data_IF_600951348333
#
_entry.id   IF_600951348333
#
_cell.length_a   1.000
_cell.length_b   1.000
_cell.length_c   1.000
_cell.angle_alpha   90.00
_cell.angle_beta   90.00
_cell.angle_gamma   90.00
#
_symmetry.space_group_name_H-M   'P 1'
#
loop_
_entity.id
_entity.type
_entity.pdbx_description
1 polymer ?
#
# COMPACT_ATOMS: atom_id res chain seq x y z
N UNK A 1 -73.40 -1.96 -55.59
CA UNK A 1 -72.59 -1.02 -56.55
C UNK A 1 -71.50 -1.44 -56.86
N UNK A 2 -70.58 -1.93 -58.18
CA UNK A 2 -69.68 -2.24 -58.11
C UNK A 2 -68.90 -0.76 -58.12
N UNK A 3 -67.25 -0.80 -58.51
CA UNK A 3 -66.03 -0.46 -58.50
C UNK A 3 -65.18 0.34 -57.33
N UNK A 4 -63.74 0.35 -57.63
CA UNK A 4 -62.65 -0.49 -58.88
C UNK A 4 -61.67 0.47 -58.14
N UNK A 5 -60.54 0.05 -57.34
CA UNK A 5 -59.23 -0.56 -57.71
C UNK A 5 -58.19 1.17 -58.07
N UNK A 6 -57.04 1.20 -57.38
CA UNK A 6 -55.82 0.20 -57.31
C UNK A 6 -54.74 1.24 -56.44
N UNK A 7 -53.65 0.88 -55.97
CA UNK A 7 -52.12 0.90 -56.19
C UNK A 7 -51.53 1.75 -55.74
N UNK A 8 -50.37 1.40 -55.25
CA UNK A 8 -48.92 2.29 -54.59
C UNK A 8 -48.50 3.05 -54.27
N UNK A 9 -47.75 3.22 -53.05
CA UNK A 9 -46.31 3.44 -53.03
C UNK A 9 -45.82 3.51 -51.77
N UNK A 10 -44.17 2.86 -51.45
CA UNK A 10 -43.16 2.91 -50.52
C UNK A 10 -43.46 3.92 -49.18
N UNK A 11 -42.69 2.80 -48.75
CA UNK A 11 -42.66 2.65 -46.97
C UNK A 11 -41.49 4.03 -46.09
N UNK A 12 -42.24 4.32 -45.18
CA UNK A 12 -41.06 4.79 -44.57
C UNK A 12 -41.31 4.14 -42.71
N UNK A 13 -40.23 3.94 -42.11
CA UNK A 13 -40.55 3.06 -41.32
C UNK A 13 -40.84 4.05 -39.59
N UNK A 14 -41.52 3.56 -38.82
CA UNK A 14 -41.66 4.39 -37.36
C UNK A 14 -40.37 4.45 -37.06
N UNK A 15 -40.33 6.03 -36.67
CA UNK A 15 -39.25 6.73 -35.89
C UNK A 15 -39.90 6.63 -34.25
N UNK A 16 -39.75 5.14 -33.50
CA UNK A 16 -39.91 5.57 -32.23
C UNK A 16 -39.00 6.74 -31.95
N UNK A 17 -39.50 7.61 -30.83
CA UNK A 17 -38.78 8.50 -30.67
C UNK A 17 -38.19 8.38 -29.27
N UNK A 18 -36.94 8.08 -29.34
CA UNK A 18 -35.99 7.83 -27.78
C UNK A 18 -36.18 8.50 -27.02
N UNK A 19 -35.85 8.76 -25.96
CA UNK A 19 -36.36 9.70 -24.68
C UNK A 19 -34.86 10.50 -24.89
N UNK A 20 -34.64 11.64 -25.05
CA UNK A 20 -33.57 12.48 -24.70
C UNK A 20 -32.80 12.67 -23.76
N UNK A 21 -31.39 11.60 -23.54
CA UNK A 21 -30.54 11.51 -23.20
C UNK A 21 -30.49 13.00 -22.23
N UNK A 22 -30.63 13.33 -21.30
CA UNK A 22 -30.48 14.74 -20.78
C UNK A 22 -28.37 14.65 -20.38
N UNK A 23 -28.04 14.68 -21.32
CA UNK A 23 -26.53 15.08 -20.63
C UNK A 23 -26.62 16.06 -19.51
N UNK A 24 -26.42 15.03 -18.59
CA UNK A 24 -26.28 15.62 -17.47
C UNK A 24 -24.34 15.42 -17.01
N UNK A 25 -24.04 16.47 -16.71
CA UNK A 25 -22.19 16.32 -17.24
C UNK A 25 -22.18 15.41 -16.18
N UNK A 26 -21.44 14.93 -16.91
CA UNK A 26 -20.56 13.17 -16.13
C UNK A 26 -19.79 13.76 -14.83
N UNK A 27 -20.15 13.83 -13.64
CA UNK A 27 -18.75 13.79 -12.90
C UNK A 27 -18.23 12.74 -12.54
N UNK A 28 -17.04 13.52 -12.86
CA UNK A 28 -15.25 12.45 -13.12
C UNK A 28 -15.25 11.48 -12.19
N UNK A 29 -15.82 10.76 -11.68
CA UNK A 29 -15.74 9.66 -11.05
C UNK A 29 -14.33 9.09 -10.91
N UNK A 30 -13.38 9.15 -12.07
CA UNK A 30 -12.07 8.35 -12.01
C UNK A 30 -10.97 9.56 -11.62
N UNK A 31 -11.83 10.67 -11.09
CA UNK A 31 -10.24 11.82 -10.91
C UNK A 31 -10.56 11.91 -9.14
N UNK A 32 -9.26 11.89 -8.53
CA UNK A 32 -8.67 12.15 -7.17
C UNK A 32 -9.01 13.50 -6.94
N UNK A 33 -9.50 14.22 -5.65
CA UNK A 33 -9.46 15.80 -5.31
C UNK A 33 -8.12 16.29 -6.41
N UNK A 34 -7.02 15.70 -6.64
CA UNK A 34 -5.72 16.58 -7.28
C UNK A 34 -5.74 16.04 -9.05
N UNK A 35 -6.99 15.87 -9.64
CA UNK A 35 -7.01 15.18 -10.55
C UNK A 35 -6.54 14.30 -11.32
N UNK A 36 -5.75 13.30 -10.43
CA UNK A 36 -4.97 12.30 -10.28
C UNK A 36 -5.67 11.34 -10.81
N UNK A 37 -6.01 10.15 -11.67
CA UNK A 37 -6.61 8.52 -11.76
C UNK A 37 -6.60 7.92 -10.92
N UNK A 38 -8.31 7.77 -10.47
CA UNK A 38 -8.08 6.04 -9.49
C UNK A 38 -7.62 4.75 -10.09
N UNK A 39 -7.08 3.76 -10.08
CA UNK A 39 -7.18 3.02 -10.36
C UNK A 39 -8.62 1.92 -10.37
N UNK A 40 -9.21 2.03 -9.70
CA UNK A 40 -10.45 1.52 -9.37
C UNK A 40 -11.44 1.44 -9.71
N UNK A 41 -11.64 2.54 -11.56
CA UNK A 41 -12.52 2.23 -12.21
C UNK A 41 -12.26 1.69 -13.27
N UNK A 42 -12.86 0.33 -13.07
CA UNK A 42 -12.98 -0.96 -14.34
C UNK A 42 -13.98 -0.54 -15.39
N UNK A 43 -13.67 0.78 -16.06
CA UNK A 43 -14.22 0.99 -17.52
C UNK A 43 -14.01 -0.08 -18.13
N UNK A 44 -14.67 -1.48 -18.23
CA UNK A 44 -14.70 -2.67 -19.12
C UNK A 44 -14.49 -2.39 -20.50
N UNK A 45 -13.49 -1.09 -21.30
CA UNK A 45 -14.26 -1.06 -22.61
C UNK A 45 -12.43 -0.34 -22.16
N UNK A 46 -11.53 -0.08 -21.05
CA UNK A 46 -10.43 0.51 -21.13
C UNK A 46 -9.45 -0.91 -20.86
N UNK A 47 -8.88 -1.30 -22.20
CA UNK A 47 -7.90 -2.87 -22.25
C UNK A 47 -6.51 -1.82 -21.67
N UNK A 48 -6.46 -1.26 -20.47
CA UNK A 48 -5.24 -0.89 -19.65
C UNK A 48 -4.99 -2.47 -19.64
N UNK A 49 -3.24 -2.80 -20.27
CA UNK A 49 -2.30 -4.19 -19.94
C UNK A 49 -1.75 -4.12 -18.63
N UNK A 50 -2.48 -3.86 -17.10
CA UNK A 50 -2.23 -3.93 -15.86
C UNK A 50 -2.49 -5.17 -15.46
N UNK A 51 -1.62 -6.27 -15.13
CA UNK A 51 -1.86 -7.51 -14.57
C UNK A 51 -2.10 -7.29 -13.34
N UNK A 52 -2.23 -6.13 -12.37
CA UNK A 52 -2.10 -6.55 -10.84
C UNK A 52 -2.91 -5.42 -10.43
N UNK A 53 -3.94 -5.68 -10.41
CA UNK A 53 -4.80 -4.98 -9.48
C UNK A 53 -5.20 -5.02 -7.96
N UNK A 54 -4.66 -3.60 -7.62
CA UNK A 54 -4.56 -2.99 -6.08
C UNK A 54 -5.81 -3.05 -5.92
N UNK A 55 -7.07 -3.07 -5.21
CA UNK A 55 -8.33 -2.73 -5.07
C UNK A 55 -8.35 -1.66 -3.87
N UNK A 56 -9.07 -0.67 -3.98
CA UNK A 56 -9.66 0.34 -2.50
C UNK A 56 -10.01 -0.46 -0.99
N UNK A 57 -9.65 -0.33 -0.18
CA UNK A 57 -10.27 -0.95 1.35
C UNK A 57 -10.63 0.55 2.01
N UNK A 58 -11.95 0.03 2.12
CA UNK A 58 -12.52 0.85 3.62
C UNK A 58 -12.19 0.17 5.07
N UNK A 59 -11.81 1.46 5.49
CA UNK A 59 -11.25 1.59 6.82
C UNK A 59 -12.37 1.69 7.99
N UNK A 60 -12.03 0.81 9.08
CA UNK A 60 -12.71 2.00 10.29
C UNK A 60 -12.86 3.42 10.06
N UNK A 61 -13.76 4.08 10.22
CA UNK A 61 -13.64 5.23 10.85
C UNK A 61 -14.61 6.03 9.66
N UNK A 62 -14.17 5.15 8.27
CA UNK A 62 -14.78 6.02 7.03
C UNK A 62 -13.93 6.29 6.18
N UNK A 63 -12.10 5.88 6.80
CA UNK A 63 -11.12 6.02 5.52
C UNK A 63 -11.08 5.24 4.56
N UNK A 64 -10.38 5.39 3.44
CA UNK A 64 -10.09 4.41 2.02
C UNK A 64 -8.50 4.50 1.94
N UNK A 65 -8.16 3.65 1.78
CA UNK A 65 -7.14 3.26 1.15
C UNK A 65 -7.34 3.58 -0.59
N UNK A 66 -6.24 4.52 -1.65
CA UNK A 66 -6.47 4.22 -3.02
C UNK A 66 -5.48 4.52 -3.42
N UNK A 67 -5.11 4.00 -4.43
CA UNK A 67 -3.79 3.83 -5.51
C UNK A 67 -4.40 4.65 -6.86
N UNK A 68 -3.52 5.70 -7.32
CA UNK A 68 -3.30 6.32 -8.26
C UNK A 68 -2.06 6.49 -8.81
N UNK A 69 -2.21 6.85 -10.33
CA UNK A 69 -1.36 6.57 -11.43
C UNK A 69 -1.56 8.10 -12.18
N UNK A 70 -0.31 8.61 -12.90
CA UNK A 70 0.03 9.76 -14.02
C UNK A 70 1.08 8.42 -15.07
N UNK A 71 1.66 9.25 -15.67
CA UNK A 71 2.67 8.91 -16.78
C UNK A 71 4.09 8.46 -16.13
N UNK A 72 4.28 9.30 -15.21
CA UNK A 72 5.91 8.60 -14.41
C UNK A 72 5.70 7.90 -13.23
N UNK A 73 4.61 8.05 -12.29
CA UNK A 73 4.83 7.35 -10.98
C UNK A 73 3.16 6.91 -10.93
N UNK A 74 3.22 5.66 -9.68
CA UNK A 74 1.98 5.12 -9.16
C UNK A 74 1.90 5.80 -7.72
N UNK A 75 1.16 5.97 -7.09
CA UNK A 75 0.85 6.19 -5.78
C UNK A 75 -0.09 5.55 -4.95
N UNK A 76 -0.16 5.78 -3.46
CA UNK A 76 -0.72 5.06 -2.39
C UNK A 76 -1.47 5.87 -1.47
N UNK A 77 -2.80 6.18 -1.22
CA UNK A 77 -3.23 7.68 -0.89
C UNK A 77 -4.38 7.00 0.72
N UNK A 78 -4.58 7.79 1.84
CA UNK A 78 -5.52 7.49 2.56
C UNK A 78 -6.44 8.87 2.23
N UNK A 79 -7.81 8.26 2.07
CA UNK A 79 -8.61 9.46 1.66
C UNK A 79 -9.18 9.09 3.10
N UNK A 80 -10.32 10.27 3.47
CA UNK A 80 -11.10 10.80 4.68
C UNK A 80 -11.94 11.50 4.15
N UNK A 81 -13.43 11.47 3.54
CA UNK A 81 -14.61 12.49 2.91
C UNK A 81 -13.50 13.20 1.86
N UNK A 82 -13.57 14.14 2.07
CA UNK A 82 -13.16 15.24 1.12
C UNK A 82 -11.15 15.33 0.79
N UNK A 83 -10.84 14.81 2.00
CA UNK A 83 -9.27 14.69 2.18
C UNK A 83 -8.53 13.42 1.97
N UNK A 84 -7.66 13.93 0.88
CA UNK A 84 -6.52 12.65 0.51
C UNK A 84 -5.11 13.15 0.63
N UNK A 85 -4.61 12.32 1.48
CA UNK A 85 -3.04 12.07 1.94
C UNK A 85 -2.23 11.10 0.94
N UNK A 86 -0.80 11.26 0.81
CA UNK A 86 -0.18 10.53 -0.02
C UNK A 86 0.63 9.86 1.10
N UNK A 87 0.45 8.15 0.93
CA UNK A 87 1.17 7.68 1.70
C UNK A 87 2.72 6.96 1.16
N UNK A 88 2.71 6.65 0.03
CA UNK A 88 3.95 6.26 -1.00
C UNK A 88 3.13 6.12 -2.36
N UNK A 89 4.55 6.99 -3.06
CA UNK A 89 4.49 6.67 -4.20
C UNK A 89 5.79 5.84 -4.97
N UNK A 90 5.81 5.69 -6.62
CA UNK A 90 7.13 4.83 -6.83
C UNK A 90 6.79 5.13 -8.13
N UNK A 91 8.41 4.97 -9.09
CA UNK A 91 7.84 4.60 -10.72
C UNK A 91 6.87 3.87 -10.88
N UNK A 92 6.72 4.42 -12.16
CA UNK A 92 5.63 3.87 -12.93
C UNK A 92 6.20 2.08 -13.72
N UNK A 93 6.83 1.99 -13.70
CA UNK A 93 7.67 0.70 -14.13
C UNK A 93 7.95 -0.53 -12.88
N UNK A 94 7.70 0.24 -11.39
CA UNK A 94 8.00 -0.92 -10.19
C UNK A 94 6.63 -1.21 -10.07
N UNK A 95 6.90 -2.35 -9.38
CA UNK A 95 5.35 -3.34 -9.25
C UNK A 95 4.56 -2.36 -8.03
N UNK A 96 2.99 -2.43 -8.15
CA UNK A 96 2.29 -1.71 -7.43
C UNK A 96 1.82 -2.20 -6.29
N UNK A 97 2.85 -3.45 -5.97
CA UNK A 97 2.94 -3.77 -4.57
C UNK A 97 4.01 -3.41 -3.51
N UNK A 98 4.84 -2.56 -4.47
CA UNK A 98 6.17 -1.94 -3.42
C UNK A 98 5.20 -0.70 -3.05
N UNK A 99 3.61 -0.44 -3.39
CA UNK A 99 3.66 0.78 -2.22
C UNK A 99 2.95 0.60 -1.13
N UNK A 100 2.56 -0.81 -0.99
CA UNK A 100 1.72 -1.06 0.05
C UNK A 100 0.48 -1.61 0.07
N UNK A 101 -0.01 -2.87 0.89
CA UNK A 101 -0.99 -3.17 0.38
C UNK A 101 -1.82 -3.46 2.40
N UNK A 102 -3.44 -2.93 2.12
CA UNK A 102 -3.62 -3.38 3.38
C UNK A 102 -3.46 -4.78 4.20
N UNK A 103 -2.70 -4.88 5.16
CA UNK A 103 -2.79 -5.77 5.57
C UNK A 103 -3.59 -6.20 7.50
N UNK A 104 -3.48 -4.97 7.95
CA UNK A 104 -4.60 -5.16 9.05
C UNK A 104 -5.06 -3.63 9.35
N UNK A 105 -6.08 -3.42 10.51
CA UNK A 105 -7.12 -2.55 10.07
C UNK A 105 -7.15 -2.23 12.04
N UNK A 106 -6.94 -1.14 12.42
CA UNK A 106 -7.45 -0.75 13.68
C UNK A 106 -8.18 1.01 13.98
N UNK A 107 -8.88 1.48 15.23
CA UNK A 107 -9.20 2.22 15.01
C UNK A 107 -8.60 3.75 14.76
N UNK A 108 -7.40 3.66 14.97
CA UNK A 108 -6.84 4.71 15.18
C UNK A 108 -5.57 4.47 14.08
N UNK A 109 -5.06 4.00 13.42
CA UNK A 109 -3.95 3.38 12.64
C UNK A 109 -4.23 2.12 11.75
N UNK A 110 -3.18 2.06 10.86
CA UNK A 110 -3.46 0.41 10.20
C UNK A 110 -2.12 0.35 9.63
N UNK A 111 -1.80 -1.34 9.15
CA UNK A 111 -0.35 -2.09 9.00
C UNK A 111 -0.87 -2.47 7.48
N UNK A 112 0.12 -2.23 6.51
CA UNK A 112 0.38 -2.24 5.40
C UNK A 112 1.66 -3.19 4.86
N UNK A 113 1.71 -4.16 4.54
CA UNK A 113 2.70 -4.82 3.63
C UNK A 113 3.09 -4.37 2.68
N UNK A 114 4.48 -3.95 2.47
CA UNK A 114 5.06 -4.26 1.15
C UNK A 114 5.53 -5.89 0.70
N UNK A 115 4.90 -5.90 -0.72
CA UNK A 115 5.41 -6.68 -1.28
C UNK A 115 6.32 -6.74 -2.42
N UNK A 116 7.47 -7.59 -2.65
CA UNK A 116 7.70 -6.91 -4.08
C UNK A 116 7.28 -7.85 -5.67
N UNK A 117 5.93 -8.21 -5.32
CA UNK A 117 5.34 -9.06 -6.05
C UNK A 117 5.40 -10.75 -6.15
N UNK A 118 6.03 -10.99 -5.36
CA UNK A 118 6.02 -12.57 -4.85
C UNK A 118 5.05 -13.22 -3.97
N UNK A 119 4.01 -12.20 -3.37
CA UNK A 119 3.27 -13.07 -2.30
C UNK A 119 4.12 -12.81 -1.17
N UNK A 120 4.96 -12.87 -1.01
CA UNK A 120 5.18 -12.78 0.15
C UNK A 120 5.39 -11.33 1.16
N UNK A 121 4.93 -10.89 2.07
CA UNK A 121 5.61 -9.58 2.35
C UNK A 121 6.89 -9.35 3.29
N UNK A 122 7.63 -8.40 2.23
CA UNK A 122 8.99 -8.12 2.54
C UNK A 122 9.24 -7.59 3.74
N UNK A 123 8.31 -6.08 4.06
CA UNK A 123 8.36 -5.52 5.26
C UNK A 123 6.99 -4.98 5.34
N UNK A 124 6.91 -4.03 6.41
CA UNK A 124 5.82 -3.57 6.87
C UNK A 124 5.80 -2.20 6.78
N UNK A 125 4.76 -1.60 7.26
CA UNK A 125 4.81 -0.02 7.49
C UNK A 125 3.12 0.33 8.01
N UNK A 126 2.91 1.28 8.96
CA UNK A 126 2.31 1.78 10.31
C UNK A 126 2.16 3.45 10.25
N UNK A 127 0.74 3.01 9.59
CA UNK A 127 0.41 4.74 9.42
C UNK A 127 -1.03 4.97 10.32
N UNK A 128 -0.86 6.20 11.03
CA UNK A 128 -1.30 6.65 11.54
C UNK A 128 -2.80 7.61 10.80
N UNK A 129 -3.95 7.09 11.12
CA UNK A 129 -5.20 7.10 10.03
C UNK A 129 -5.27 9.29 10.09
N UNK A 130 -5.23 9.65 11.20
CA UNK A 130 -5.61 11.11 11.26
C UNK A 130 -4.46 11.70 10.52
N UNK A 131 -2.66 11.57 10.73
CA UNK A 131 -1.49 12.28 10.05
C UNK A 131 -1.46 11.88 8.83
N UNK A 132 -2.07 10.54 8.83
CA UNK A 132 -1.41 10.02 7.48
C UNK A 132 -0.04 9.99 7.95
N UNK A 133 0.49 9.36 8.31
CA UNK A 133 2.28 9.35 8.77
C UNK A 133 2.44 8.24 9.00
N UNK A 134 3.78 7.63 9.02
CA UNK A 134 4.04 6.24 9.48
C UNK A 134 4.77 6.48 10.12
N UNK A 135 4.36 6.05 11.54
CA UNK A 135 4.64 6.13 12.87
C UNK A 135 5.85 5.60 13.50
N UNK A 136 6.86 4.70 12.60
CA UNK A 136 7.62 4.44 12.53
C UNK A 136 8.90 5.41 12.28
N UNK A 137 8.47 6.05 11.48
CA UNK A 137 9.09 7.70 11.06
C UNK A 137 9.33 7.44 9.60
N UNK A 138 9.51 8.06 8.65
CA UNK A 138 9.24 8.94 7.32
C UNK A 138 10.80 7.37 6.74
N UNK A 139 10.18 6.81 5.79
CA UNK A 139 10.26 5.11 4.87
C UNK A 139 10.82 4.50 5.71
N UNK A 140 10.43 4.82 7.27
CA UNK A 140 10.56 3.30 8.08
C UNK A 140 9.96 2.17 8.02
N UNK A 141 10.71 0.98 7.41
CA UNK A 141 10.12 -0.39 7.32
C UNK A 141 10.28 -0.91 8.11
N UNK A 142 9.23 -1.99 8.98
CA UNK A 142 9.02 -3.31 10.00
C UNK A 142 9.71 -4.31 8.94
N UNK A 143 10.52 -5.11 9.50
CA UNK A 143 10.79 -6.55 9.22
C UNK A 143 9.54 -7.80 9.87
N UNK A 144 9.16 -7.09 10.60
CA UNK A 144 7.85 -7.93 11.39
C UNK A 144 7.17 -7.28 12.89
N UNK A 145 6.20 -8.06 13.00
CA UNK A 145 5.58 -7.50 14.10
C UNK A 145 5.14 -8.86 14.77
N UNK A 146 4.63 -8.38 16.21
CA UNK A 146 4.17 -9.67 17.20
C UNK A 146 3.49 -8.84 18.70
N UNK A 147 2.47 -9.96 18.89
CA UNK A 147 2.14 -9.71 19.87
C UNK A 147 2.68 -9.90 21.27
N UNK A 148 2.56 -8.73 22.65
CA UNK A 148 2.73 -9.60 23.90
C UNK A 148 1.55 -9.06 24.57
N UNK A 149 1.08 -10.00 25.07
CA UNK A 149 -0.49 -9.73 25.21
C UNK A 149 -1.56 -9.17 24.43
N UNK A 150 -2.33 -7.68 24.74
CA UNK A 150 -2.61 -7.13 23.68
C UNK A 150 -1.75 -6.27 23.22
N UNK A 151 -0.75 -5.92 23.43
CA UNK A 151 0.21 -5.10 22.81
C UNK A 151 1.13 -5.53 21.52
N UNK A 152 1.04 -4.46 20.64
CA UNK A 152 1.97 -4.33 19.45
C UNK A 152 3.29 -4.09 19.24
N UNK A 153 3.71 -4.97 18.99
CA UNK A 153 5.46 -4.57 18.80
C UNK A 153 5.84 -4.96 17.56
N UNK A 154 5.88 -3.48 16.82
CA UNK A 154 7.18 -3.51 15.60
C UNK A 154 8.77 -3.85 15.44
N UNK A 155 9.23 -4.86 14.80
CA UNK A 155 10.73 -4.87 15.12
C UNK A 155 11.41 -4.38 13.69
N UNK A 156 12.52 -3.57 13.74
CA UNK A 156 13.01 -2.82 12.24
C UNK A 156 14.06 -2.82 12.71
N UNK A 157 15.23 -1.63 11.85
CA UNK A 157 16.66 -1.40 12.20
C UNK A 157 16.73 0.00 11.79
N UNK A 158 18.05 0.20 12.19
CA UNK A 158 18.15 1.94 11.51
C UNK A 158 19.05 1.50 10.26
N UNK A 159 19.27 0.64 9.46
CA UNK A 159 19.16 1.12 7.73
C UNK A 159 18.77 2.01 7.27
N UNK A 160 19.61 2.84 6.76
CA UNK A 160 19.28 4.32 6.05
C UNK A 160 19.85 3.65 4.12
N UNK A 161 18.97 4.26 3.39
CA UNK A 161 19.38 4.33 2.13
C UNK A 161 18.71 5.66 1.78
N UNK A 162 19.90 6.64 1.45
CA UNK A 162 19.80 8.03 0.55
C UNK A 162 19.78 7.83 -0.80
N UNK A 163 18.73 8.70 -1.75
CA UNK A 163 19.45 8.54 -3.14
C UNK A 163 20.06 9.66 -3.78
N UNK A 164 21.35 10.49 -3.92
CA UNK A 164 21.60 11.28 -4.38
C UNK A 164 22.16 11.52 -5.51
N UNK A 165 20.90 12.56 -6.72
CA UNK A 165 21.45 11.59 -8.17
C UNK A 165 21.45 10.39 -8.38
N UNK A 166 22.77 10.07 -9.03
CA UNK A 166 23.24 8.49 -9.25
C UNK A 166 24.00 7.46 -8.54
N UNK A 167 23.74 8.82 -7.46
CA UNK A 167 24.47 8.03 -6.27
C UNK A 167 23.92 7.31 -4.63
N UNK A 168 24.05 6.15 -4.53
CA UNK A 168 23.08 5.70 -3.21
C UNK A 168 23.97 5.88 -2.01
N UNK A 169 23.77 6.58 -1.35
CA UNK A 169 24.63 6.24 0.38
C UNK A 169 23.39 5.11 1.20
N UNK A 170 24.26 4.39 1.00
CA UNK A 170 23.78 3.06 2.10
C UNK A 170 24.54 3.18 3.70
N UNK A 171 24.02 3.62 4.55
CA UNK A 171 24.45 3.17 5.91
C UNK A 171 23.71 2.09 6.82
N UNK A 172 24.48 0.93 6.95
CA UNK A 172 24.19 0.01 7.30
C UNK A 172 23.97 0.09 8.99
N UNK A 173 22.51 -0.82 9.38
CA UNK A 173 22.24 -1.22 10.57
C UNK A 173 23.20 -1.43 11.64
N UNK A 174 23.36 -0.66 12.75
CA UNK A 174 24.25 -0.69 13.78
C UNK A 174 23.01 -1.31 14.96
N UNK A 175 22.08 -1.19 14.91
CA UNK A 175 20.88 -1.12 15.51
C UNK A 175 19.40 -1.83 15.04
N UNK A 176 19.05 -2.64 16.26
CA UNK A 176 17.51 -3.21 16.11
C UNK A 176 16.62 -2.35 17.08
N UNK A 177 15.44 -1.96 16.36
CA UNK A 177 14.14 -1.41 17.41
C UNK A 177 12.77 -2.14 17.48
N UNK A 178 12.86 -1.98 18.73
CA UNK A 178 11.03 -2.66 19.43
C UNK A 178 10.43 -1.45 19.73
N UNK A 179 9.31 -0.87 18.38
CA UNK A 179 8.55 -0.13 18.34
C UNK A 179 7.37 -0.98 19.62
N UNK A 180 6.63 -0.16 20.78
CA UNK A 180 5.31 -0.51 21.74
C UNK A 180 4.43 0.53 20.92
N UNK A 181 3.48 -0.24 20.32
CA UNK A 181 2.05 0.73 19.68
C UNK A 181 1.33 1.11 21.02
N UNK A 182 1.14 0.76 21.98
CA UNK A 182 0.58 1.29 23.02
C UNK A 182 1.14 2.50 23.89
N UNK A 183 2.37 2.42 23.88
CA UNK A 183 3.35 3.55 24.96
C UNK A 183 3.58 4.63 23.96
N UNK A 184 4.22 4.12 22.44
CA UNK A 184 4.93 4.67 21.47
C UNK A 184 6.35 5.36 21.79
N UNK A 185 7.23 4.22 23.17
CA UNK A 185 8.20 3.94 23.04
C UNK A 185 8.79 2.92 22.39
N UNK A 186 10.39 3.49 21.80
CA UNK A 186 11.30 2.37 21.01
C UNK A 186 12.46 2.50 21.76
N UNK A 187 12.54 0.82 22.16
CA UNK A 187 13.59 -0.21 22.83
C UNK A 187 14.71 -0.10 21.64
N UNK A 188 15.83 -0.01 21.68
CA UNK A 188 17.21 -0.01 20.89
C UNK A 188 18.02 -1.04 21.72
N UNK A 189 18.18 -1.79 20.87
CA UNK A 189 19.61 -2.62 20.93
C UNK A 189 20.46 -2.77 19.39
N UNK A 190 21.81 -3.05 20.10
CA UNK A 190 23.29 -2.97 19.24
C UNK A 190 22.67 -3.79 18.78
N UNK A 191 23.29 -4.16 17.80
CA UNK A 191 23.80 -5.92 16.53
C UNK A 191 25.05 -5.46 16.85
N UNK A 192 25.17 -7.20 17.19
CA UNK A 192 26.64 -8.04 16.93
C UNK A 192 27.56 -6.92 15.98
N UNK A 193 28.94 -6.78 16.29
CA UNK A 193 29.91 -6.98 15.54
C UNK A 193 30.66 -7.68 14.75
N UNK A 194 30.04 -8.07 13.20
CA UNK A 194 30.09 -9.05 12.58
C UNK A 194 30.09 -7.85 11.20
N UNK A 195 30.84 -9.64 10.13
CA UNK A 195 31.11 -8.99 8.78
C UNK A 195 29.70 -8.55 8.10
N UNK A 196 30.31 -7.28 7.54
CA UNK A 196 28.98 -6.20 6.80
C UNK A 196 28.28 -6.65 5.33
N UNK A 197 28.84 -7.53 4.89
CA UNK A 197 28.21 -7.72 3.46
C UNK A 197 27.21 -8.43 3.23
N UNK A 198 26.63 -8.94 3.91
CA UNK A 198 25.49 -9.95 3.91
C UNK A 198 23.65 -8.95 3.89
N UNK A 199 22.82 -9.70 3.16
CA UNK A 199 21.75 -9.68 3.25
C UNK A 199 21.19 -10.04 4.06
N UNK A 200 20.40 -9.46 5.82
CA UNK A 200 19.95 -10.17 6.63
C UNK A 200 18.56 -9.68 7.27
N UNK A 201 18.01 -11.12 7.65
CA UNK A 201 16.36 -10.54 7.51
C UNK A 201 16.77 -10.94 9.40
N UNK A 202 15.65 -9.99 9.93
CA UNK A 202 15.47 -10.25 11.25
C UNK A 202 14.02 -10.94 11.64
N UNK A 203 13.77 -11.82 12.34
CA UNK A 203 12.63 -12.29 12.79
C UNK A 203 12.25 -12.41 14.17
N UNK A 204 11.00 -12.12 14.92
CA UNK A 204 10.85 -12.09 16.43
C UNK A 204 10.12 -13.85 16.72
N UNK A 205 11.65 -14.48 17.06
CA UNK A 205 11.54 -15.38 17.34
C UNK A 205 10.47 -15.79 19.56
N UNK A 206 11.37 -14.92 19.99
CA UNK A 206 10.60 -14.51 21.54
C UNK A 206 10.15 -13.50 22.07
N UNK A 207 9.02 -12.93 22.73
CA UNK A 207 9.51 -11.50 23.26
C UNK A 207 7.95 -11.46 24.42
N UNK A 208 8.73 -11.03 25.42
CA UNK A 208 8.41 -10.98 27.02
C UNK A 208 8.75 -9.93 27.42
N UNK A 209 8.05 -10.11 28.82
CA UNK A 209 8.59 -8.50 29.69
C UNK A 209 9.96 -8.12 29.91
N UNK A 210 11.08 -9.09 30.18
CA UNK A 210 12.25 -8.99 30.05
C UNK A 210 13.58 -9.42 28.94
N UNK A 211 12.57 -9.89 28.03
CA UNK A 211 13.56 -10.79 27.20
C UNK A 211 13.20 -10.42 25.66
N UNK A 212 13.53 -9.94 24.59
CA UNK A 212 13.66 -10.21 22.98
C UNK A 212 14.33 -11.35 22.87
N UNK A 213 14.12 -11.91 22.13
CA UNK A 213 15.17 -13.09 21.01
C UNK A 213 15.07 -12.79 20.01
N UNK A 214 15.70 -12.80 18.95
CA UNK A 214 15.66 -12.05 17.39
C UNK A 214 16.02 -13.32 16.98
N UNK A 215 15.97 -13.74 15.59
CA UNK A 215 16.83 -14.11 14.39
C UNK A 215 17.22 -14.05 13.55
N UNK A 216 18.74 -13.86 13.46
CA UNK A 216 19.00 -12.98 11.93
C UNK A 216 19.62 -13.86 11.27
N UNK A 217 18.74 -14.09 9.53
CA UNK A 217 19.00 -15.24 9.41
C UNK A 217 19.56 -14.39 7.79
N UNK A 218 21.03 -14.91 7.34
CA UNK A 218 21.99 -14.57 6.49
C UNK A 218 21.13 -14.72 4.88
N UNK A 219 20.77 -14.01 4.34
CA UNK A 219 19.60 -14.67 3.11
C UNK A 219 21.05 -15.56 2.23
N UNK A 220 22.20 -15.41 1.99
CA UNK A 220 23.19 -15.90 1.00
C UNK A 220 23.40 -17.37 1.72
N UNK A 221 23.80 -17.51 2.64
CA UNK A 221 24.02 -19.12 3.18
C UNK A 221 22.58 -19.73 4.26
N UNK A 222 21.76 -19.07 4.28
CA UNK A 222 20.42 -19.67 5.34
C UNK A 222 20.61 -19.44 6.60
N UNK A 223 21.72 -19.12 7.05
CA UNK A 223 22.87 -19.32 8.49
C UNK A 223 21.87 -18.69 9.36
N UNK A 224 20.67 -19.39 10.23
CA UNK A 224 19.88 -18.72 11.78
C UNK A 224 20.92 -18.70 12.82
N UNK A 225 21.16 -17.54 13.29
CA UNK A 225 21.83 -17.04 14.16
C UNK A 225 21.08 -16.24 15.35
N UNK A 226 20.69 -17.03 16.82
CA UNK A 226 19.80 -16.39 17.85
C UNK A 226 20.28 -15.26 18.58
N UNK A 227 20.14 -13.88 18.40
CA UNK A 227 20.51 -13.05 19.41
C UNK A 227 19.49 -13.05 20.75
N UNK A 228 20.06 -13.05 21.68
CA UNK A 228 19.15 -12.35 22.93
C UNK A 228 19.58 -11.00 23.35
N UNK A 229 18.73 -10.41 23.42
CA UNK A 229 18.66 -9.36 24.53
C UNK A 229 17.87 -8.60 25.49
N UNK A 230 18.07 -8.36 26.71
CA UNK A 230 16.96 -7.99 27.93
C UNK A 230 16.48 -6.68 27.63
N UNK A 231 15.25 -6.54 28.03
CA UNK A 231 14.11 -5.66 28.41
C UNK A 231 13.99 -5.05 29.12
#
# INVERSE_FOLDING_TARGET
>A
MTILVHLLSCGQSEKKSRPKQVDTPGSNLDKLPNGKRLLDNINSKTVLYYKEVVGTDTLKGGYITCYGIDDSMKYFYLRHGDTLHLLNETPIYTSTWSLGVLEKDFDNFFITRIDNGNGVPETYQVFDKKHAKNILGDKVVAWNFKYLEETLFFLYDNHTVNLFGNDIDRKQADSIFLYNMKSGIREGYKLPKENQIDIIYYDIKNLTNTNLIVSRTNHNSEEEKLVKYRR
#
